data_IF_640061308239
#
_entry.id   IF_640061308239
#
_cell.length_a   1.000
_cell.length_b   1.000
_cell.length_c   1.000
_cell.angle_alpha   90.00
_cell.angle_beta   90.00
_cell.angle_gamma   90.00
#
_symmetry.space_group_name_H-M   'P 1'
#
loop_
_entity.id
_entity.type
_entity.pdbx_description
1 polymer ?
#
# COMPACT_ATOMS: atom_id res chain seq x y z
N UNK A 1 -4.00 -13.56 -5.06
CA UNK A 1 -3.04 -14.31 -4.85
C UNK A 1 -3.61 -15.45 -4.13
N UNK A 2 -5.02 -15.20 -3.18
CA UNK A 2 -5.59 -16.27 -2.66
C UNK A 2 -6.10 -17.63 -3.73
N UNK A 3 -6.47 -16.86 -5.08
CA UNK A 3 -6.91 -18.04 -6.06
C UNK A 3 -5.48 -18.39 -6.74
N UNK A 4 -4.44 -18.10 -6.50
CA UNK A 4 -3.49 -18.55 -7.66
C UNK A 4 -3.29 -17.27 -8.28
N UNK A 5 -3.86 -16.32 -7.98
CA UNK A 5 -3.10 -15.31 -9.77
C UNK A 5 -2.20 -14.09 -9.59
N UNK A 6 -1.66 -14.35 -10.02
CA UNK A 6 -0.44 -12.63 -9.54
C UNK A 6 -1.20 -11.26 -9.76
N UNK A 7 -0.98 -10.74 -9.02
CA UNK A 7 -1.64 -9.50 -8.49
C UNK A 7 -0.58 -8.06 -9.05
N UNK A 8 -1.22 -7.53 -10.04
CA UNK A 8 -0.29 -6.33 -10.21
C UNK A 8 -0.77 -5.01 -9.95
N UNK A 9 -0.66 -4.05 -8.77
CA UNK A 9 -1.19 -2.85 -8.62
C UNK A 9 -0.90 -2.05 -9.34
N UNK A 10 -1.95 -1.17 -9.56
CA UNK A 10 -1.23 0.25 -10.63
C UNK A 10 -1.85 1.29 -9.94
N UNK A 11 -1.61 1.98 -10.09
CA UNK A 11 -1.72 3.22 -9.77
C UNK A 11 -2.89 4.32 -10.59
N UNK A 12 -3.98 4.62 -10.08
CA UNK A 12 -5.38 5.15 -10.51
C UNK A 12 -4.84 6.57 -11.26
N UNK A 13 -3.86 7.40 -11.06
CA UNK A 13 -3.53 8.56 -11.72
C UNK A 13 -2.64 7.89 -13.08
N UNK A 14 -2.74 6.46 -13.35
CA UNK A 14 -2.02 6.74 -14.64
C UNK A 14 -2.94 6.96 -16.01
N UNK A 15 -2.07 7.05 -16.92
CA UNK A 15 -2.71 7.71 -18.61
C UNK A 15 -3.01 6.70 -19.20
N UNK A 16 -4.20 6.26 -19.88
CA UNK A 16 -4.20 4.75 -21.24
C UNK A 16 -3.16 4.17 -21.45
N UNK A 17 -2.49 5.14 -22.02
CA UNK A 17 -0.98 4.62 -22.21
C UNK A 17 -0.24 3.74 -21.48
N UNK A 18 -0.26 4.52 -20.26
CA UNK A 18 0.94 3.54 -19.51
C UNK A 18 0.16 2.57 -18.67
N UNK A 19 -0.97 2.82 -18.55
CA UNK A 19 -2.20 1.83 -18.02
C UNK A 19 -2.19 0.12 -19.10
N UNK A 20 -2.20 0.45 -20.46
CA UNK A 20 -2.29 -0.45 -21.72
C UNK A 20 -0.43 -1.13 -21.83
N UNK A 21 0.31 -0.48 -21.45
CA UNK A 21 1.78 -0.48 -21.54
C UNK A 21 1.79 -1.39 -20.54
N UNK A 22 1.33 -1.48 -18.98
CA UNK A 22 1.98 -2.57 -17.96
C UNK A 22 0.79 -3.75 -18.24
N UNK A 23 -0.21 -3.44 -18.74
CA UNK A 23 -1.47 -4.58 -18.59
C UNK A 23 -0.68 -5.43 -19.86
N UNK A 24 -0.36 -5.08 -20.81
CA UNK A 24 0.11 -5.54 -22.34
C UNK A 24 1.69 -6.29 -21.87
N UNK A 25 2.60 -5.35 -21.14
CA UNK A 25 4.01 -6.13 -21.32
C UNK A 25 3.71 -7.32 -19.71
N UNK A 26 3.14 -7.05 -18.45
CA UNK A 26 2.24 -8.37 -17.81
C UNK A 26 1.60 -9.16 -18.54
N UNK A 27 0.84 -9.48 -19.22
CA UNK A 27 -0.05 -10.24 -20.23
C UNK A 27 -0.89 -10.48 -19.37
N UNK A 28 -1.95 -9.16 -18.34
CA UNK A 28 -2.92 -9.27 -17.94
C UNK A 28 -4.06 -9.74 -18.45
N UNK A 29 -4.74 -10.91 -17.92
CA UNK A 29 -5.82 -10.91 -17.97
C UNK A 29 -7.22 -10.40 -17.23
N UNK A 30 -6.97 -9.76 -16.80
CA UNK A 30 -8.24 -9.00 -16.00
C UNK A 30 -8.01 -7.85 -14.57
N UNK A 31 -8.26 -6.80 -15.81
CA UNK A 31 -8.29 -5.43 -15.05
C UNK A 31 -9.53 -5.25 -13.82
N UNK A 32 -8.95 -4.24 -12.98
CA UNK A 32 -10.66 -3.98 -11.95
C UNK A 32 -10.28 -2.64 -12.17
N UNK A 33 -11.10 -2.04 -12.29
CA UNK A 33 -10.91 -0.36 -12.27
C UNK A 33 -12.43 0.39 -12.18
N UNK A 34 -12.23 1.80 -12.08
CA UNK A 34 -13.47 2.40 -12.24
C UNK A 34 -13.53 2.17 -13.30
N UNK A 35 -15.38 3.23 -13.22
CA UNK A 35 -16.50 2.75 -14.08
C UNK A 35 -15.90 3.46 -15.29
N UNK A 36 -15.45 4.87 -15.09
CA UNK A 36 -15.12 6.24 -15.90
C UNK A 36 -13.78 5.40 -16.61
N UNK A 37 -12.90 5.07 -15.95
CA UNK A 37 -11.87 4.45 -16.41
C UNK A 37 -12.40 3.12 -17.80
N UNK A 38 -13.29 1.97 -16.98
CA UNK A 38 -13.78 0.96 -18.11
C UNK A 38 -14.37 1.36 -19.48
N UNK A 39 -15.31 2.76 -19.23
CA UNK A 39 -16.18 3.46 -20.33
C UNK A 39 -15.08 3.85 -21.68
N UNK A 40 -14.05 4.06 -21.14
CA UNK A 40 -13.17 5.08 -21.88
C UNK A 40 -12.28 4.43 -22.68
N UNK A 41 -11.56 3.25 -21.89
CA UNK A 41 -11.29 1.91 -22.52
C UNK A 41 -11.99 1.24 -23.43
N UNK A 42 -13.09 1.17 -23.76
CA UNK A 42 -14.63 0.50 -24.07
C UNK A 42 -14.52 1.35 -25.18
N UNK A 43 -14.91 2.64 -25.35
CA UNK A 43 -15.28 3.61 -26.16
C UNK A 43 -13.95 3.63 -27.47
N UNK A 44 -12.92 3.77 -26.75
CA UNK A 44 -11.52 3.80 -27.34
C UNK A 44 -10.93 2.07 -28.30
N UNK A 45 -11.79 1.54 -28.13
CA UNK A 45 -11.72 -0.24 -28.28
C UNK A 45 -10.27 -0.68 -28.09
N UNK A 46 -10.15 -0.18 -26.86
CA UNK A 46 -8.52 -0.74 -26.07
C UNK A 46 -8.62 -1.47 -25.09
N UNK A 47 -9.61 -2.12 -25.27
CA UNK A 47 -9.58 -3.33 -24.08
C UNK A 47 -9.86 -4.68 -24.81
N UNK A 48 -8.58 -4.57 -26.02
CA UNK A 48 -8.90 -6.10 -26.49
C UNK A 48 -7.44 -7.05 -25.49
N UNK A 49 -7.68 -7.91 -25.18
CA UNK A 49 -7.04 -8.98 -25.23
C UNK A 49 -7.31 -9.21 -23.25
N UNK A 50 -7.69 -8.50 -22.51
CA UNK A 50 -8.23 -8.72 -21.35
C UNK A 50 -9.42 -8.33 -20.85
N UNK A 51 -10.06 -8.94 -19.82
CA UNK A 51 -11.47 -9.02 -19.16
C UNK A 51 -11.58 -7.56 -18.34
N UNK A 52 -12.26 -6.56 -18.39
CA UNK A 52 -12.44 -5.80 -17.49
C UNK A 52 -14.00 -5.86 -16.89
N UNK A 53 -13.60 -5.44 -15.09
CA UNK A 53 -14.93 -5.47 -14.10
C UNK A 53 -14.39 -4.19 -13.52
N UNK A 54 -15.47 -4.08 -13.24
CA UNK A 54 -15.93 -2.33 -12.21
C UNK A 54 -15.51 -2.46 -11.02
N UNK A 55 -15.37 -1.90 -10.05
CA UNK A 55 -15.83 -2.00 -8.38
C UNK A 55 -15.39 -0.02 -8.37
N UNK A 56 -16.72 0.42 -7.50
CA UNK A 56 -16.73 1.48 -7.48
C UNK A 56 -16.53 2.26 -5.72
N UNK A 57 -16.26 3.63 -5.42
CA UNK A 57 -15.90 3.74 -3.99
C UNK A 57 -17.17 3.10 -2.77
N UNK A 58 -18.16 3.00 -3.38
CA UNK A 58 -19.72 2.57 -2.67
C UNK A 58 -19.23 0.88 -2.29
N UNK A 59 -18.33 0.60 -3.17
CA UNK A 59 -18.32 -1.41 -3.40
C UNK A 59 -19.27 -1.63 -4.03
N UNK A 60 -19.90 -0.65 -5.42
CA UNK A 60 -20.38 -1.30 -6.21
C UNK A 60 -19.92 -1.56 -7.85
N UNK A 61 -19.97 -1.94 -8.36
CA UNK A 61 -20.03 -2.56 -9.54
C UNK A 61 -20.46 -3.85 -9.99
N UNK A 62 -19.47 -4.22 -11.10
CA UNK A 62 -20.00 -5.46 -12.56
C UNK A 62 -19.49 -6.37 -11.46
N UNK A 63 -17.97 -6.26 -10.57
CA UNK A 63 -17.33 -7.96 -9.60
C UNK A 63 -18.39 -7.82 -8.64
N UNK A 64 -18.69 -6.58 -7.79
CA UNK A 64 -19.66 -7.11 -6.96
C UNK A 64 -21.34 -7.81 -7.32
N UNK A 65 -21.16 -7.11 -8.26
CA UNK A 65 -22.56 -8.36 -8.76
C UNK A 65 -22.70 -9.67 -9.29
N UNK A 66 -21.14 -9.58 -8.98
CA UNK A 66 -20.81 -11.11 -9.75
C UNK A 66 -21.05 -11.51 -8.23
N UNK A 67 -20.24 -11.49 -7.41
CA UNK A 67 -19.59 -12.05 -6.03
C UNK A 67 -21.04 -12.13 -5.05
N UNK A 68 -21.67 -11.51 -5.66
CA UNK A 68 -23.10 -11.66 -4.44
C UNK A 68 -24.13 -13.13 -5.19
N UNK A 69 -24.50 -13.37 -6.65
CA UNK A 69 -24.33 -14.91 -6.77
C UNK A 69 -23.83 -15.49 -6.71
N UNK A 70 -22.76 -15.67 -6.02
CA UNK A 70 -21.46 -16.99 -6.47
C UNK A 70 -20.77 -16.89 -4.95
N UNK A 71 -21.35 -17.13 -3.61
CA UNK A 71 -20.61 -17.15 -2.70
C UNK A 71 -20.43 -18.20 -2.17
N UNK A 72 -19.04 -18.96 -2.80
CA UNK A 72 -18.16 -20.13 -2.51
C UNK A 72 -17.37 -20.21 -1.65
N UNK A 73 -17.13 -20.39 -0.35
CA UNK A 73 -15.63 -20.49 0.24
C UNK A 73 -15.07 -21.63 -0.35
N UNK A 74 -14.25 -21.15 -1.32
CA UNK A 74 -13.22 -22.24 -1.99
C UNK A 74 -12.07 -22.09 -1.08
N UNK A 75 -11.41 -23.38 -0.97
CA UNK A 75 -9.87 -23.34 0.02
C UNK A 75 -8.82 -22.35 -1.17
N UNK A 76 -7.74 -22.00 -0.04
CA UNK A 76 -6.66 -21.03 -0.94
C UNK A 76 -6.17 -22.18 -2.07
N UNK A 77 -5.90 -21.44 -3.21
CA UNK A 77 -4.60 -22.41 -4.18
C UNK A 77 -3.47 -23.05 -3.23
N UNK A 78 -2.98 -24.25 -3.27
CA UNK A 78 -1.42 -24.42 -2.80
C UNK A 78 -1.21 -23.76 -3.75
N UNK A 79 0.23 -22.78 -3.21
CA UNK A 79 1.46 -22.17 -4.22
C UNK A 79 2.74 -22.48 -3.71
N UNK A 80 3.71 -22.58 -4.17
CA UNK A 80 5.01 -22.87 -3.69
C UNK A 80 5.83 -21.39 -3.38
N UNK A 81 6.95 -21.56 -2.11
CA UNK A 81 7.28 -20.29 -2.16
C UNK A 81 8.18 -19.65 -3.24
N UNK A 82 8.50 -19.88 -4.14
CA UNK A 82 8.76 -19.75 -5.42
C UNK A 82 7.75 -18.95 -6.38
N UNK A 83 6.43 -19.76 -6.51
CA UNK A 83 5.26 -19.12 -7.22
C UNK A 83 5.60 -17.20 -7.16
N UNK A 84 5.21 -16.60 -8.23
CA UNK A 84 5.11 -15.03 -8.33
C UNK A 84 3.75 -14.97 -7.61
N UNK A 85 3.56 -14.06 -6.55
CA UNK A 85 2.78 -13.35 -6.09
C UNK A 85 2.20 -12.14 -6.84
N UNK A 86 2.98 -11.26 -6.76
CA UNK A 86 2.92 -9.69 -7.46
C UNK A 86 3.87 -9.50 -8.59
N UNK A 87 3.67 -8.24 -9.27
CA UNK A 87 4.72 -7.50 -10.43
C UNK A 87 4.35 -6.29 -10.03
N UNK A 88 5.28 -5.94 -9.56
CA UNK A 88 5.72 -4.17 -9.19
C UNK A 88 6.08 -3.47 -10.24
N UNK A 89 5.92 -2.54 -11.00
CA UNK A 89 6.71 -1.54 -11.61
C UNK A 89 7.29 -0.11 -11.33
N UNK A 90 8.37 -0.17 -11.36
CA UNK A 90 9.26 0.56 -10.83
C UNK A 90 10.03 1.50 -12.33
N UNK A 91 10.16 2.98 -11.85
CA UNK A 91 10.76 3.24 -12.76
C UNK A 91 12.42 3.31 -13.17
N UNK A 92 12.29 2.38 -14.20
CA UNK A 92 13.88 2.50 -14.86
C UNK A 92 14.28 2.92 -15.14
N UNK A 93 15.93 3.47 -14.36
CA UNK A 93 17.37 4.49 -15.05
C UNK A 93 16.79 3.92 -16.25
N UNK A 94 16.54 3.68 -17.32
CA UNK A 94 16.95 3.09 -18.89
C UNK A 94 15.71 3.66 -19.49
N UNK A 95 14.38 4.58 -19.16
CA UNK A 95 13.46 5.61 -19.77
C UNK A 95 11.90 4.26 -19.73
N UNK A 96 11.96 3.08 -19.84
CA UNK A 96 10.69 2.34 -19.21
C UNK A 96 10.46 1.33 -17.88
N UNK A 97 9.53 1.47 -17.63
CA UNK A 97 9.73 0.71 -16.14
C UNK A 97 9.03 -0.51 -16.47
N UNK A 98 10.26 -0.91 -15.49
CA UNK A 98 10.04 -2.59 -15.52
C UNK A 98 9.34 -2.97 -14.99
N UNK A 99 8.61 -4.23 -14.38
CA UNK A 99 8.18 -5.27 -13.83
C UNK A 99 9.37 -6.09 -13.24
N UNK A 100 9.11 -5.69 -11.54
CA UNK A 100 9.83 -6.63 -10.86
C UNK A 100 8.97 -8.07 -10.16
N UNK A 101 9.29 -9.24 -10.67
CA UNK A 101 8.64 -10.29 -10.03
C UNK A 101 8.61 -10.44 -8.79
N UNK A 102 7.79 -10.53 -7.49
CA UNK A 102 7.91 -10.82 -6.14
C UNK A 102 7.22 -11.93 -6.13
N UNK A 103 8.21 -12.96 -5.13
CA UNK A 103 7.93 -14.09 -4.74
C UNK A 103 6.86 -14.29 -3.74
N UNK A 104 6.23 -15.29 -3.18
CA UNK A 104 5.53 -15.78 -2.16
C UNK A 104 6.56 -15.44 -1.16
N UNK A 105 7.91 -15.71 -1.39
CA UNK A 105 8.95 -16.31 -0.05
C UNK A 105 9.28 -14.39 0.43
N UNK A 106 9.57 -13.72 -1.18
CA UNK A 106 10.14 -12.56 -0.70
C UNK A 106 9.03 -11.84 0.19
N UNK A 107 7.28 -11.78 0.07
CA UNK A 107 6.41 -11.05 0.50
C UNK A 107 6.38 -11.62 1.77
N UNK A 108 7.01 -13.10 2.45
CA UNK A 108 6.51 -13.56 3.63
C UNK A 108 7.86 -13.60 4.45
N UNK A 109 9.09 -13.57 3.93
CA UNK A 109 10.29 -13.30 4.53
C UNK A 109 10.40 -11.54 4.59
N UNK A 110 10.31 -10.92 4.21
CA UNK A 110 10.15 -9.71 4.21
C UNK A 110 9.28 -8.91 5.44
N UNK A 111 8.00 -9.87 5.47
CA UNK A 111 6.76 -9.62 6.41
C UNK A 111 7.35 -9.96 7.39
N UNK A 112 7.85 -11.07 8.04
CA UNK A 112 8.88 -11.79 9.33
C UNK A 112 9.95 -10.90 9.75
N UNK A 113 10.66 -10.35 8.82
CA UNK A 113 11.64 -9.85 9.28
C UNK A 113 11.58 -8.44 9.80
N UNK A 114 10.87 -7.94 9.05
CA UNK A 114 10.11 -6.44 9.41
C UNK A 114 9.15 -6.15 10.63
N UNK A 115 8.34 -7.71 11.00
CA UNK A 115 7.55 -7.90 12.16
C UNK A 115 8.51 -8.24 13.41
N UNK A 116 9.45 -8.77 12.95
CA UNK A 116 10.48 -9.11 14.25
C UNK A 116 11.16 -7.49 14.41
N UNK A 117 11.82 -6.95 13.60
CA UNK A 117 12.35 -6.20 13.72
C UNK A 117 12.09 -4.68 14.00
N UNK A 118 11.02 -4.15 14.02
CA UNK A 118 10.10 -3.48 14.56
C UNK A 118 9.28 -3.87 15.74
N UNK A 119 9.74 -5.20 16.22
CA UNK A 119 8.73 -5.49 17.44
C UNK A 119 7.19 -5.34 17.24
N UNK A 120 6.45 -5.56 16.42
CA UNK A 120 5.14 -5.43 16.13
C UNK A 120 4.67 -6.65 16.55
N UNK A 121 3.32 -6.14 17.45
CA UNK A 121 2.10 -7.23 18.22
C UNK A 121 0.90 -7.00 18.11
N UNK A 122 0.40 -7.82 18.54
CA UNK A 122 -1.48 -7.43 18.20
C UNK A 122 -1.76 -5.94 19.07
N UNK A 123 -1.17 -5.51 19.29
CA UNK A 123 -1.54 -4.34 20.69
C UNK A 123 -1.66 -2.85 19.55
N UNK A 124 -0.22 -3.34 18.30
CA UNK A 124 -0.17 -1.99 17.81
C UNK A 124 -1.61 -1.49 16.77
N UNK A 125 -1.38 -0.55 16.22
CA UNK A 125 -2.13 0.45 16.03
C UNK A 125 -1.61 1.32 15.02
N UNK A 126 -1.49 0.78 13.78
CA UNK A 126 -0.80 1.80 12.41
C UNK A 126 -1.65 2.57 11.16
N UNK A 127 -1.38 4.01 11.61
CA UNK A 127 -1.51 4.97 10.65
C UNK A 127 -1.14 4.68 9.31
N UNK A 128 -2.14 4.25 8.43
CA UNK A 128 -2.02 3.66 7.25
C UNK A 128 -2.23 4.63 6.22
N UNK A 129 -1.43 5.58 6.02
CA UNK A 129 -2.01 6.60 4.97
C UNK A 129 -1.20 6.88 3.40
N UNK A 130 -0.06 5.79 3.23
CA UNK A 130 0.37 5.40 2.27
C UNK A 130 -0.37 4.74 0.99
N UNK A 131 0.38 4.94 -0.18
CA UNK A 131 -0.75 4.47 -1.25
C UNK A 131 -0.34 3.22 -1.58
N UNK A 132 -1.44 1.94 -1.76
CA UNK A 132 -1.28 0.90 -1.92
C UNK A 132 -0.99 0.07 -3.34
N UNK A 133 -0.21 1.07 -4.10
CA UNK A 133 -0.03 0.39 -5.24
C UNK A 133 1.25 0.70 -5.37
N UNK A 134 1.97 1.19 -4.25
CA UNK A 134 3.64 1.11 -4.15
C UNK A 134 3.76 -0.35 -3.10
N UNK A 135 4.93 -0.77 -2.99
CA UNK A 135 5.48 -1.68 -2.27
C UNK A 135 5.45 -0.98 -0.57
N UNK A 136 5.45 -0.28 -0.20
CA UNK A 136 5.45 0.37 1.18
C UNK A 136 3.78 0.28 2.13
N UNK A 137 3.49 0.64 0.75
CA UNK A 137 1.89 0.92 1.59
C UNK A 137 1.24 -0.58 1.56
N UNK A 138 1.46 -1.20 0.68
CA UNK A 138 0.51 -2.23 0.00
C UNK A 138 1.38 -3.76 1.00
N UNK A 139 2.75 -3.69 0.43
CA UNK A 139 3.20 -5.09 0.97
C UNK A 139 3.80 -4.93 2.37
N UNK A 140 4.44 -4.26 2.46
CA UNK A 140 5.45 -3.72 3.65
C UNK A 140 4.27 -3.34 4.74
N UNK A 141 3.82 -2.14 4.70
CA UNK A 141 2.88 -1.59 6.11
C UNK A 141 1.82 -2.66 6.30
N UNK A 142 0.56 -3.37 5.07
CA UNK A 142 -0.44 -4.47 5.46
C UNK A 142 0.14 -5.37 5.87
N UNK A 143 1.19 -6.08 5.17
CA UNK A 143 1.79 -7.88 5.80
C UNK A 143 2.42 -7.51 6.85
N UNK A 144 2.85 -6.46 7.71
CA UNK A 144 3.48 -6.47 8.91
C UNK A 144 2.39 -6.65 10.01
N UNK A 145 1.43 -6.21 9.54
CA UNK A 145 -0.34 -5.63 10.59
C UNK A 145 -0.62 -7.29 10.52
N UNK A 146 -1.25 -7.61 9.25
CA UNK A 146 -1.52 -8.76 9.13
C UNK A 146 -0.61 -9.99 9.94
N UNK A 147 0.41 -10.07 10.11
CA UNK A 147 1.45 -10.92 10.31
C UNK A 147 1.49 -10.88 11.80
N UNK A 148 1.20 -9.98 12.33
CA UNK A 148 1.13 -9.82 13.63
C UNK A 148 -0.19 -9.31 14.34
N UNK A 149 -0.76 -10.03 14.09
CA UNK A 149 -2.45 -9.54 13.95
C UNK A 149 -2.77 -8.34 14.66
N UNK A 150 -1.95 -7.20 14.72
CA UNK A 150 -2.02 -6.07 14.93
C UNK A 150 -3.66 -5.05 14.37
N UNK A 151 -3.58 -3.56 14.64
CA UNK A 151 -4.65 -2.85 13.89
C UNK A 151 -3.85 -2.02 13.04
N UNK A 152 -4.93 -1.35 11.65
CA UNK A 152 -4.54 -0.13 11.31
C UNK A 152 -5.43 0.52 11.13
N UNK A 153 -5.19 2.39 11.22
CA UNK A 153 -6.12 2.94 10.71
C UNK A 153 -6.02 3.39 9.10
N UNK A 154 -6.66 2.66 8.19
CA UNK A 154 -6.74 2.98 6.63
C UNK A 154 -6.99 4.08 5.51
N UNK A 155 -6.05 4.95 5.50
CA UNK A 155 -6.48 6.35 5.51
C UNK A 155 -6.33 6.18 3.53
N UNK A 156 -7.19 6.72 3.22
CA UNK A 156 -7.15 7.30 1.76
C UNK A 156 -6.27 8.08 1.17
N UNK A 157 -5.39 8.88 1.69
CA UNK A 157 -4.32 9.62 1.72
C UNK A 157 -3.87 10.25 3.05
N UNK A 158 -2.73 10.94 2.98
CA UNK A 158 -2.05 11.54 4.05
C UNK A 158 -2.99 13.13 4.18
N UNK A 159 -3.29 13.48 5.09
CA UNK A 159 -3.58 15.01 5.42
C UNK A 159 -3.67 15.19 6.86
N UNK A 160 -3.18 16.29 7.41
CA UNK A 160 -2.70 16.91 8.50
C UNK A 160 -3.36 16.58 9.82
N UNK A 161 -4.88 17.46 9.63
CA UNK A 161 -5.94 16.97 10.04
C UNK A 161 -6.21 15.85 10.26
N UNK A 162 -6.62 14.84 9.25
CA UNK A 162 -6.85 13.30 9.69
C UNK A 162 -5.55 13.03 10.53
N UNK A 163 -4.55 12.74 10.44
CA UNK A 163 -3.39 12.23 10.80
C UNK A 163 -3.57 12.79 12.55
N UNK A 164 -3.58 13.93 12.69
CA UNK A 164 -3.32 14.19 14.02
C UNK A 164 -4.65 14.24 14.90
N UNK A 165 -5.69 13.71 14.51
CA UNK A 165 -6.80 13.03 15.15
C UNK A 165 -6.89 11.76 15.50
N UNK A 166 -6.01 10.51 14.56
CA UNK A 166 -5.35 9.96 15.00
C UNK A 166 -4.36 8.84 15.76
N UNK A 167 -3.21 10.58 16.07
CA UNK A 167 -1.97 9.90 16.77
C UNK A 167 -2.82 9.24 18.58
N UNK A 168 -3.35 10.24 19.03
CA UNK A 168 -3.74 10.00 20.23
C UNK A 168 -4.36 8.54 20.37
N UNK A 169 -5.03 7.69 19.24
CA UNK A 169 -5.23 5.80 19.14
C UNK A 169 -4.31 5.24 18.51
N UNK A 170 -2.74 5.39 18.13
CA UNK A 170 -2.29 4.99 17.35
C UNK A 170 -0.67 4.47 18.17
N UNK A 171 0.01 3.30 17.63
CA UNK A 171 1.39 3.38 18.69
C UNK A 171 2.52 3.63 17.26
N UNK A 172 1.94 3.46 16.30
CA UNK A 172 3.06 3.25 14.82
C UNK A 172 2.07 4.33 13.35
N UNK A 173 2.87 5.24 13.26
CA UNK A 173 3.57 5.89 11.75
C UNK A 173 4.03 5.30 10.66
N UNK A 174 3.47 4.52 9.49
CA UNK A 174 4.36 4.48 8.00
C UNK A 174 3.95 5.64 7.14
N UNK A 175 5.33 6.53 6.75
CA UNK A 175 5.68 7.44 5.87
C UNK A 175 6.57 7.43 4.88
N UNK A 176 6.15 8.07 4.20
CA UNK A 176 7.57 9.33 3.37
C UNK A 176 8.43 9.49 3.70
N UNK A 177 9.64 11.01 3.45
CA UNK A 177 10.04 11.57 4.00
C UNK A 177 8.87 13.07 3.87
N UNK A 178 8.74 13.25 3.28
CA UNK A 178 7.65 14.58 3.07
C UNK A 178 6.75 14.34 3.88
N UNK A 179 6.07 13.14 4.64
CA UNK A 179 4.74 13.07 5.38
C UNK A 179 5.49 14.15 7.06
N UNK A 180 6.70 13.34 7.26
CA UNK A 180 7.10 13.81 8.16
C UNK A 180 8.16 15.71 8.65
N UNK A 181 8.19 15.97 7.24
CA UNK A 181 8.11 17.58 7.02
C UNK A 181 7.00 17.72 7.33
N UNK A 182 5.82 17.85 6.55
CA UNK A 182 4.68 18.69 6.88
C UNK A 182 4.24 18.13 8.23
N UNK A 183 4.61 17.28 9.31
CA UNK A 183 4.01 17.00 10.21
C UNK A 183 4.82 17.72 11.32
N UNK A 184 6.46 17.93 11.08
CA UNK A 184 7.03 18.96 12.03
C UNK A 184 7.20 20.24 11.56
N UNK A 185 6.81 20.98 10.59
CA UNK A 185 6.28 21.82 9.90
C UNK A 185 4.76 22.76 10.93
N UNK A 186 4.07 21.65 11.33
CA UNK A 186 3.01 22.09 12.02
C UNK A 186 3.31 22.57 13.39
N UNK A 187 2.55 22.87 14.09
CA UNK A 187 2.80 23.76 15.86
C UNK A 187 1.52 22.62 16.56
N UNK A 188 0.75 21.79 15.98
CA UNK A 188 -0.18 20.76 16.05
C UNK A 188 0.90 19.30 16.86
N UNK A 189 2.22 19.06 16.39
CA UNK A 189 3.02 18.04 16.53
C UNK A 189 3.74 18.42 18.08
N UNK A 190 3.24 17.69 18.92
CA UNK A 190 3.49 18.07 20.41
C UNK A 190 3.51 16.70 20.93
N UNK A 191 4.35 16.81 22.09
CA UNK A 191 4.67 15.54 22.95
C UNK A 191 3.44 14.66 23.51
N UNK A 192 2.15 15.57 23.72
CA UNK A 192 1.51 15.00 24.28
C UNK A 192 0.28 14.46 22.98
N UNK A 193 0.81 14.83 21.80
CA UNK A 193 -0.84 14.36 20.56
C UNK A 193 -0.17 12.88 20.49
N UNK A 194 1.40 12.99 20.52
CA UNK A 194 2.39 11.62 19.57
C UNK A 194 2.31 10.77 20.82
N UNK A 195 2.24 10.73 22.53
CA UNK A 195 2.66 9.92 23.48
C UNK A 195 2.54 8.81 23.37
N UNK A 196 1.82 8.48 22.91
CA UNK A 196 1.01 6.65 22.64
C UNK A 196 2.18 5.78 21.31
N UNK A 197 2.60 7.00 20.30
CA UNK A 197 2.99 6.66 19.33
C UNK A 197 4.80 5.60 19.73
N UNK A 198 4.74 4.87 19.70
CA UNK A 198 5.98 4.45 19.88
C UNK A 198 7.22 4.15 18.73
N UNK A 199 6.66 4.22 17.54
CA UNK A 199 7.18 4.09 16.32
C UNK A 199 7.22 4.93 15.11
N UNK A 200 8.40 5.52 14.38
CA UNK A 200 7.77 6.27 13.32
C UNK A 200 8.89 5.88 12.33
N UNK A 201 8.26 4.97 11.19
CA UNK A 201 8.85 4.68 10.05
C UNK A 201 9.03 5.08 9.07
N UNK A 202 10.10 5.69 8.22
CA UNK A 202 10.07 6.57 7.31
C UNK A 202 11.04 5.61 6.15
N UNK A 203 10.43 5.62 4.88
CA UNK A 203 10.62 4.88 3.73
C UNK A 203 10.72 4.97 2.23
N UNK A 204 10.96 4.68 1.17
CA UNK A 204 10.65 4.44 -0.22
C UNK A 204 11.29 5.81 -0.38
N UNK A 205 12.32 6.80 0.16
CA UNK A 205 13.27 8.19 0.31
C UNK A 205 14.23 7.96 1.37
N UNK A 206 15.38 8.34 1.26
CA UNK A 206 16.46 9.15 1.84
C UNK A 206 15.46 10.10 2.83
N UNK A 207 15.57 9.90 4.25
CA UNK A 207 14.92 10.80 5.33
C UNK A 207 16.56 11.51 5.21
N UNK A 208 16.66 13.06 5.42
CA UNK A 208 17.75 13.85 5.76
C UNK A 208 18.02 13.43 6.87
N UNK A 209 19.73 13.89 7.70
CA UNK A 209 19.61 14.05 9.01
C UNK A 209 19.14 15.43 9.59
N UNK A 210 18.47 16.18 8.82
CA UNK A 210 18.12 17.44 9.77
C UNK A 210 16.69 17.03 10.07
N UNK A 211 16.03 16.40 8.99
CA UNK A 211 14.24 16.37 9.63
C UNK A 211 14.92 14.92 10.67
N UNK A 212 15.54 13.75 10.40
CA UNK A 212 15.75 12.56 11.72
C UNK A 212 16.01 13.65 12.60
N UNK A 213 16.63 14.56 13.17
CA UNK A 213 17.51 15.36 14.16
C UNK A 213 16.00 15.88 14.67
N UNK A 214 15.55 16.87 13.69
CA UNK A 214 14.37 17.43 14.64
C UNK A 214 12.75 16.55 15.02
N UNK A 215 12.90 15.30 14.06
CA UNK A 215 12.01 14.39 14.56
C UNK A 215 12.41 13.88 16.43
N UNK A 216 14.11 13.54 16.65
CA UNK A 216 14.15 13.36 17.75
C UNK A 216 14.44 14.42 18.43
N UNK A 217 14.67 15.71 18.11
CA UNK A 217 14.29 17.09 18.59
C UNK A 217 13.51 17.88 19.23
N UNK A 218 12.60 17.28 18.55
CA UNK A 218 11.47 18.01 18.49
C UNK A 218 10.79 17.69 20.11
N UNK A 219 9.71 18.36 21.00
CA UNK A 219 9.47 18.21 22.03
C UNK A 219 8.49 16.46 22.11
N UNK A 220 8.36 15.71 20.52
CA UNK A 220 8.17 14.44 20.68
C UNK A 220 9.01 13.29 20.74
N UNK A 221 10.20 13.79 20.86
CA UNK A 221 11.48 12.21 20.73
C UNK A 221 12.45 12.32 22.17
N UNK A 222 11.59 12.06 23.20
CA UNK A 222 13.11 11.73 23.65
C UNK A 222 13.56 10.08 24.02
N UNK A 223 13.10 9.49 23.28
CA UNK A 223 13.33 8.02 23.20
C UNK A 223 13.15 7.26 21.82
N UNK A 224 13.80 7.25 21.07
CA UNK A 224 13.75 6.31 19.93
C UNK A 224 15.36 5.96 19.12
N UNK A 225 15.65 4.76 19.42
CA UNK A 225 16.38 4.80 18.38
C UNK A 225 15.73 3.82 17.21
#
# INVERSE_FOLDING_TARGET
VHRGLIFLPLNDGYTNDELLYYLRDSESKLLITDKETSSELKSKKLDQGFIIETIEKDSFGSISKKLIKNISFEKPVSRNLNDIAAILYTSGTTGRSKGAMISQENLLSNAQTLTEYWHFNSEDNLIHALPIYHTHGLFVATNVILLSSASMFFLEKFELETIFNYFPYSTVLMGVPTFYIRLLDSKKLTKKIVKNVRLFISGSAPLTKEINCLLYTSDAADEWL
#
